data_IF_254474745526
#
_entry.id   IF_254474745526
#
_cell.length_a   1.000
_cell.length_b   1.000
_cell.length_c   1.000
_cell.angle_alpha   90.00
_cell.angle_beta   90.00
_cell.angle_gamma   90.00
#
_symmetry.space_group_name_H-M   'P 1'
#
loop_
_entity.id
_entity.type
_entity.pdbx_description
1 polymer ?
#
# COMPACT_ATOMS: atom_id res chain seq x y z
N UNK A 1 -27.64 0.25 -9.65
CA UNK A 1 -26.79 -0.74 -10.59
C UNK A 1 -25.69 -1.15 -9.30
N UNK A 2 -25.73 -2.49 -8.65
CA UNK A 2 -24.87 -2.90 -8.10
C UNK A 2 -23.06 -2.76 -8.84
N UNK A 3 -22.25 -2.14 -9.05
CA UNK A 3 -20.86 -2.16 -9.48
C UNK A 3 -20.02 -3.38 -8.80
N UNK A 4 -19.92 -4.47 -9.25
CA UNK A 4 -19.23 -5.90 -8.21
C UNK A 4 -17.73 -5.06 -8.50
N UNK A 5 -16.94 -4.94 -7.19
CA UNK A 5 -16.21 -3.93 -7.00
C UNK A 5 -15.00 -5.18 -7.03
N UNK A 6 -13.62 -4.96 -7.68
CA UNK A 6 -13.15 -6.46 -7.31
C UNK A 6 -12.02 -6.11 -6.45
N UNK A 7 -12.35 -6.86 -5.19
CA UNK A 7 -11.90 -6.03 -3.88
C UNK A 7 -10.51 -7.00 -3.77
N UNK A 8 -10.60 -8.07 -4.16
CA UNK A 8 -9.32 -9.33 -4.11
C UNK A 8 -8.44 -8.57 -4.97
N UNK A 9 -8.82 -8.23 -5.95
CA UNK A 9 -7.50 -7.85 -7.37
C UNK A 9 -6.59 -6.60 -6.52
N UNK A 10 -7.96 -5.49 -5.60
CA UNK A 10 -7.22 -4.14 -4.88
C UNK A 10 -6.46 -4.71 -3.58
N UNK A 11 -6.66 -5.69 -3.15
CA UNK A 11 -5.69 -6.31 -2.31
C UNK A 11 -4.41 -6.22 -2.51
N UNK A 12 -4.29 -7.37 -3.06
CA UNK A 12 -3.43 -7.68 -4.05
C UNK A 12 -2.74 -6.79 -4.87
N UNK A 13 -3.07 -5.68 -5.44
CA UNK A 13 -2.29 -4.61 -5.45
C UNK A 13 -1.62 -3.55 -4.59
N UNK A 14 -2.47 -3.13 -3.08
CA UNK A 14 -2.00 -2.52 -2.39
C UNK A 14 -1.40 -3.57 -1.15
N UNK A 15 -1.25 -4.65 -1.58
CA UNK A 15 -0.22 -5.43 -1.10
C UNK A 15 1.71 -5.54 -1.85
N UNK A 16 1.43 -5.32 -3.43
CA UNK A 16 2.14 -5.59 -4.37
C UNK A 16 3.07 -3.78 -4.01
N UNK A 17 1.98 -3.00 -3.95
CA UNK A 17 2.39 -1.12 -3.21
C UNK A 17 2.99 -1.51 -2.45
N UNK A 18 2.79 -2.18 -1.37
CA UNK A 18 3.66 -2.02 -0.29
C UNK A 18 5.20 -2.63 -0.13
N UNK A 19 4.86 -3.65 -0.99
CA UNK A 19 6.57 -4.57 -1.11
C UNK A 19 7.51 -3.59 -2.14
N UNK A 20 7.00 -2.88 -2.82
CA UNK A 20 7.53 -2.06 -3.94
C UNK A 20 8.37 -1.08 -3.14
N UNK A 21 7.26 0.05 -2.09
CA UNK A 21 7.70 0.99 -1.34
C UNK A 21 8.70 0.46 -0.37
N UNK A 22 8.34 -0.80 0.20
CA UNK A 22 9.61 -0.98 0.87
C UNK A 22 10.59 -1.25 0.83
N UNK A 23 10.46 -1.77 -0.39
CA UNK A 23 12.08 -1.89 -1.26
C UNK A 23 12.86 -1.06 -1.68
N UNK A 24 11.77 0.26 -2.49
CA UNK A 24 12.67 1.33 -2.73
C UNK A 24 13.27 1.69 -1.67
N UNK A 25 12.48 1.83 -0.26
CA UNK A 25 13.07 2.65 1.20
C UNK A 25 14.83 1.73 1.25
N UNK A 26 14.34 0.02 1.16
CA UNK A 26 15.90 -0.46 1.63
C UNK A 26 16.84 -0.06 0.46
N UNK A 27 16.65 0.19 -0.86
CA UNK A 27 17.35 0.70 -1.73
C UNK A 27 18.02 2.30 -1.79
N UNK A 28 17.19 2.76 -0.93
CA UNK A 28 17.36 4.37 -0.81
C UNK A 28 18.93 4.76 -0.39
N UNK A 29 19.50 3.73 -0.03
CA UNK A 29 21.28 3.99 0.71
C UNK A 29 21.11 5.17 1.67
N UNK A 30 20.40 5.86 2.08
CA UNK A 30 19.75 6.90 3.53
C UNK A 30 19.34 8.03 2.72
N UNK A 31 19.41 8.13 1.08
CA UNK A 31 18.78 9.46 0.50
C UNK A 31 17.53 10.42 1.26
N UNK A 32 17.61 11.07 2.19
CA UNK A 32 16.64 11.74 2.96
C UNK A 32 15.15 11.43 2.56
N UNK A 33 15.31 12.49 1.51
CA UNK A 33 14.36 12.84 0.37
C UNK A 33 13.89 11.70 0.03
N UNK A 34 14.25 10.70 -0.02
CA UNK A 34 13.63 9.44 -0.75
C UNK A 34 12.81 8.90 0.69
N UNK A 35 13.59 8.46 1.25
CA UNK A 35 13.08 8.00 2.79
C UNK A 35 11.58 8.49 3.06
N UNK A 36 11.68 10.15 3.34
CA UNK A 36 10.80 10.71 3.73
C UNK A 36 9.66 10.68 2.97
N UNK A 37 9.73 10.31 1.34
CA UNK A 37 8.45 10.44 0.08
C UNK A 37 7.99 8.80 0.75
N UNK A 38 8.78 8.05 0.52
CA UNK A 38 8.80 6.63 0.70
C UNK A 38 7.42 6.02 1.89
N UNK A 39 7.89 7.02 3.35
CA UNK A 39 7.50 6.94 4.41
C UNK A 39 5.48 7.69 3.83
N UNK A 40 5.27 8.01 3.61
CA UNK A 40 4.45 9.36 3.32
C UNK A 40 3.45 7.96 1.84
N UNK A 41 4.48 7.43 1.57
CA UNK A 41 4.16 6.52 0.25
C UNK A 41 3.22 5.53 1.36
N UNK A 42 4.03 4.69 2.20
CA UNK A 42 3.40 3.76 3.35
C UNK A 42 2.55 4.40 3.94
N UNK A 43 1.98 5.39 4.70
CA UNK A 43 0.90 5.81 5.33
C UNK A 43 0.17 5.81 4.48
N UNK A 44 -0.52 5.99 2.84
CA UNK A 44 -1.26 6.56 2.20
C UNK A 44 -1.85 5.01 1.59
N UNK A 45 -0.46 3.81 1.55
CA UNK A 45 -1.17 2.36 1.54
C UNK A 45 -1.53 1.95 2.76
N UNK A 46 -1.10 2.16 3.83
CA UNK A 46 -1.95 1.59 5.18
C UNK A 46 -3.34 1.99 4.99
N UNK A 47 -3.64 3.66 4.71
CA UNK A 47 -5.06 3.83 4.59
C UNK A 47 -5.79 2.85 3.83
N UNK A 48 -5.21 2.73 2.50
CA UNK A 48 -5.90 1.94 1.19
C UNK A 48 -6.34 0.68 1.88
N UNK A 49 -5.08 -0.18 2.65
CA UNK A 49 -5.53 -1.38 3.54
C UNK A 49 -6.61 -1.21 4.66
N UNK A 50 -6.88 -0.02 5.22
CA UNK A 50 -7.73 -0.01 6.13
C UNK A 50 -9.07 0.26 5.68
N UNK A 51 -9.14 0.76 4.15
CA UNK A 51 -10.45 1.09 3.66
C UNK A 51 -11.07 0.00 2.96
N UNK A 52 -10.27 -1.46 2.50
CA UNK A 52 -10.84 -2.66 2.18
C UNK A 52 -10.97 -3.73 3.55
N UNK A 53 -10.38 -2.99 4.47
CA UNK A 53 -10.08 -4.75 5.45
C UNK A 53 -10.94 -4.86 6.45
N UNK A 54 -12.23 -4.78 5.86
CA UNK A 54 -13.59 -5.14 6.53
C UNK A 54 -14.28 -5.92 5.22
N UNK A 55 -13.96 -5.52 4.22
CA UNK A 55 -14.37 -6.86 3.17
C UNK A 55 -13.47 -7.87 2.93
N UNK A 56 -12.28 -7.81 3.37
CA UNK A 56 -11.28 -8.44 2.85
C UNK A 56 -11.03 -9.58 4.31
N UNK A 57 -10.94 -8.97 5.30
CA UNK A 57 -10.49 -10.04 6.22
C UNK A 57 -8.91 -9.19 6.90
N UNK A 58 -8.33 -8.18 6.13
CA UNK A 58 -7.18 -7.70 6.82
C UNK A 58 -6.17 -7.33 7.69
N UNK A 59 -7.20 -7.93 9.04
CA UNK A 59 -6.77 -7.03 10.28
C UNK A 59 -6.91 -8.80 11.40
#
# INVERSE_FOLDING_TARGET
>A
MVKEYKIEAMAEKIQLLKQTATELKRISGGIQAVDKNVDRILASIKMLEINISDVVGLL
#
